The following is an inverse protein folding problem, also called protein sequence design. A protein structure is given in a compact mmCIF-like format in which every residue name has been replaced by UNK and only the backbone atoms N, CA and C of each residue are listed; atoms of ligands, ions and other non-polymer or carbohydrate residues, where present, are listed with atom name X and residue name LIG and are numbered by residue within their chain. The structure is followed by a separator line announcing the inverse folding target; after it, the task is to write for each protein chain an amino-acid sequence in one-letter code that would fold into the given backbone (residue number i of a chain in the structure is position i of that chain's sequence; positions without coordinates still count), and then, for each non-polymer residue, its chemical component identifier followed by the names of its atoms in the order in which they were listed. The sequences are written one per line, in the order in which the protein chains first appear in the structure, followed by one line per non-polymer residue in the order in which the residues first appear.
data_IF_885860437315
#
_entry.id   IF_885860437315
#
_cell.length_a   1.000
_cell.length_b   1.000
_cell.length_c   1.000
_cell.angle_alpha   90.00
_cell.angle_beta   90.00
_cell.angle_gamma   90.00
#
_symmetry.space_group_name_H-M   'P 1'
#
loop_
_entity.id
_entity.type
_entity.pdbx_description
1 polymer ?
#
# COMPACT_ATOMS: atom_id res chain seq x y z
N UNK A 1 25.42 5.33 41.27
CA UNK A 1 24.79 6.36 40.88
C UNK A 1 25.18 6.89 40.11
N UNK A 2 25.08 7.78 39.16
CA UNK A 2 26.12 8.89 38.85
C UNK A 2 26.03 9.99 39.23
N UNK A 3 26.53 11.10 39.65
CA UNK A 3 26.67 12.03 40.75
C UNK A 3 25.90 12.98 39.78
N UNK A 4 24.90 13.98 40.21
CA UNK A 4 23.88 14.64 39.84
C UNK A 4 24.38 16.16 39.22
N UNK A 5 25.71 15.87 38.47
CA UNK A 5 26.20 17.45 38.64
C UNK A 5 26.14 17.72 36.74
N UNK A 6 25.79 17.21 35.66
CA UNK A 6 25.96 17.44 34.67
C UNK A 6 24.87 18.30 33.72
N UNK A 7 23.97 18.69 35.33
CA UNK A 7 22.41 19.48 34.02
C UNK A 7 23.01 21.20 34.48
N UNK A 8 23.66 21.55 35.44
CA UNK A 8 23.34 23.39 35.69
C UNK A 8 24.28 23.68 34.64
N UNK A 9 25.49 23.43 33.82
CA UNK A 9 26.13 23.88 33.31
C UNK A 9 26.02 23.84 31.48
N UNK A 10 25.12 23.26 31.18
CA UNK A 10 24.57 22.63 30.10
C UNK A 10 24.46 23.81 29.30
N UNK A 11 24.61 24.11 28.29
CA UNK A 11 24.37 25.08 27.38
C UNK A 11 22.54 24.99 26.83
N UNK A 12 22.10 25.79 27.15
CA UNK A 12 20.34 25.45 26.92
C UNK A 12 20.20 25.16 25.46
N UNK A 13 19.10 24.32 25.26
CA UNK A 13 18.72 24.46 23.71
C UNK A 13 17.95 25.97 23.17
N UNK A 14 17.91 25.89 21.85
CA UNK A 14 16.96 27.10 21.60
C UNK A 14 15.60 27.37 22.38
N UNK A 15 15.12 26.16 22.25
CA UNK A 15 13.60 25.71 23.18
C UNK A 15 13.61 26.32 24.79
N UNK A 16 15.12 25.65 25.31
CA UNK A 16 15.44 25.88 26.61
C UNK A 16 15.99 27.95 26.62
N UNK A 17 15.78 28.27 25.60
CA UNK A 17 16.43 29.85 26.08
C UNK A 17 15.06 30.60 25.94
N UNK A 18 13.49 30.08 25.42
CA UNK A 18 12.58 30.92 24.91
C UNK A 18 11.47 30.09 25.96
N UNK A 19 11.61 30.30 27.21
CA UNK A 19 10.56 29.44 28.13
C UNK A 19 8.96 28.98 27.56
N UNK A 20 8.17 30.14 27.17
CA UNK A 20 7.37 30.29 26.61
C UNK A 20 7.18 29.11 25.26
N UNK A 21 7.72 29.39 24.47
CA UNK A 21 7.52 28.23 23.00
C UNK A 21 7.89 26.99 23.83
N UNK A 22 9.02 26.85 24.80
CA UNK A 22 8.99 25.02 25.39
C UNK A 22 7.67 25.12 25.94
N UNK A 23 7.38 25.62 26.96
CA UNK A 23 6.12 24.97 27.28
C UNK A 23 4.77 24.56 26.37
N UNK A 24 5.00 25.61 25.84
CA UNK A 24 3.83 25.35 24.12
C UNK A 24 3.87 24.07 23.74
N UNK A 25 5.00 23.81 22.73
CA UNK A 25 5.56 22.74 21.93
C UNK A 25 5.64 21.64 23.04
N UNK A 26 6.23 21.74 24.37
CA UNK A 26 5.92 20.59 25.25
C UNK A 26 4.83 20.17 25.08
N UNK A 27 3.77 21.02 25.59
CA UNK A 27 2.17 21.08 25.31
C UNK A 27 1.75 20.54 24.81
N UNK A 28 1.86 20.64 23.11
CA UNK A 28 1.23 20.26 22.11
C UNK A 28 1.84 18.56 21.88
N UNK A 29 2.95 18.38 22.04
CA UNK A 29 3.81 17.31 21.95
C UNK A 29 3.10 16.07 23.27
N UNK A 30 3.08 16.48 24.21
CA UNK A 30 2.22 15.80 25.00
C UNK A 30 0.43 15.59 24.96
N UNK A 31 -0.04 17.14 23.96
CA UNK A 31 -1.40 16.37 23.42
C UNK A 31 -1.32 15.43 22.13
N UNK A 32 -0.34 15.55 21.74
CA UNK A 32 -0.33 14.40 19.90
C UNK A 32 0.16 13.15 20.99
N UNK A 33 0.99 12.89 22.11
CA UNK A 33 1.02 11.70 22.18
C UNK A 33 -0.17 10.85 22.88
N UNK A 34 -1.16 11.56 23.67
CA UNK A 34 -2.37 11.06 24.34
C UNK A 34 -3.74 11.33 23.26
N UNK A 35 -2.85 11.75 21.98
CA UNK A 35 -4.03 10.92 20.59
C UNK A 35 -4.79 9.84 20.42
N UNK A 36 -5.81 9.58 20.89
CA UNK A 36 -6.29 8.44 20.74
C UNK A 36 -6.39 8.19 19.08
N UNK A 37 -5.33 7.30 18.06
CA UNK A 37 -5.32 6.90 17.03
C UNK A 37 -6.61 6.35 16.60
N UNK A 38 -7.62 6.06 15.74
CA UNK A 38 -8.74 4.73 15.14
C UNK A 38 -7.47 4.32 14.42
N UNK A 39 -8.04 2.56 14.69
CA UNK A 39 -7.54 1.85 13.10
C UNK A 39 -7.61 1.94 11.78
N UNK A 40 -6.09 2.29 11.16
CA UNK A 40 -7.22 1.87 9.30
C UNK A 40 -6.99 0.61 9.30
N UNK A 41 -7.79 -0.03 8.58
CA UNK A 41 -8.01 -1.66 8.57
C UNK A 41 -7.50 -1.64 6.82
N UNK A 42 -7.86 -1.15 6.29
CA UNK A 42 -7.72 -0.92 4.41
C UNK A 42 -6.94 -0.12 3.65
N UNK A 43 -5.90 0.26 3.93
CA UNK A 43 -4.76 1.21 3.91
C UNK A 43 -4.61 1.49 2.37
N UNK A 44 -4.81 0.17 1.50
CA UNK A 44 -4.26 0.71 0.09
C UNK A 44 -5.68 0.96 -0.66
N UNK A 45 -6.89 0.64 -0.17
CA UNK A 45 -7.84 1.00 -0.74
C UNK A 45 -8.65 2.42 -0.08
N UNK A 46 -8.17 3.16 0.45
CA UNK A 46 -8.70 4.65 1.04
C UNK A 46 -9.47 5.28 -0.13
N UNK A 47 -10.34 5.72 0.46
CA UNK A 47 -11.03 6.38 -0.74
C UNK A 47 -11.09 8.45 -0.15
N UNK A 48 -10.99 9.84 -0.86
CA UNK A 48 -11.39 10.59 -0.38
C UNK A 48 -11.89 11.06 0.70
N UNK A 49 -13.23 10.44 0.33
CA UNK A 49 -14.27 10.17 1.61
C UNK A 49 -13.34 9.97 2.97
N UNK A 50 -13.05 8.49 2.94
CA UNK A 50 -12.14 8.16 4.32
C UNK A 50 -11.42 9.28 5.14
N UNK A 51 -10.49 9.61 4.06
CA UNK A 51 -9.69 10.93 4.13
C UNK A 51 -10.07 12.25 4.77
N UNK A 52 -11.23 12.49 4.50
CA UNK A 52 -11.76 13.27 4.60
C UNK A 52 -12.46 13.37 6.19
N UNK A 53 -12.35 12.09 6.70
CA UNK A 53 -13.23 11.81 7.77
C UNK A 53 -12.07 11.57 8.81
N UNK A 54 -10.65 11.05 8.43
CA UNK A 54 -9.84 11.15 9.03
C UNK A 54 -9.59 12.93 9.58
N UNK A 55 -9.38 13.51 8.46
CA UNK A 55 -9.42 14.80 8.88
C UNK A 55 -10.09 15.92 9.69
N UNK A 56 -11.34 15.45 9.61
CA UNK A 56 -11.85 15.67 10.99
C UNK A 56 -11.91 15.19 12.06
N UNK A 57 -11.76 14.08 12.08
CA UNK A 57 -11.75 13.15 13.24
C UNK A 57 -10.60 12.60 13.26
N UNK A 58 -9.29 12.16 13.71
CA UNK A 58 -8.00 11.39 13.77
C UNK A 58 -8.80 10.00 14.91
N UNK A 59 -9.89 10.32 15.69
CA UNK A 59 -10.44 8.97 16.45
C UNK A 59 -11.15 8.09 16.06
N UNK A 60 -11.69 8.35 14.84
CA UNK A 60 -12.28 7.20 13.70
C UNK A 60 -12.22 6.43 13.01
N UNK A 61 -12.32 5.65 13.31
CA UNK A 61 -12.17 3.96 12.25
C UNK A 61 -12.45 4.00 11.00
N UNK A 62 -11.45 4.09 10.37
CA UNK A 62 -11.73 3.93 9.12
C UNK A 62 -11.74 1.83 8.46
N UNK A 63 -12.80 1.56 8.02
CA UNK A 63 -12.89 0.76 7.53
C UNK A 63 -13.69 0.58 6.01
N UNK A 64 -13.63 0.40 5.08
CA UNK A 64 -14.53 -0.14 3.99
C UNK A 64 -15.86 -1.23 4.37
N UNK A 65 -16.91 -0.98 4.34
CA UNK A 65 -17.78 -1.94 3.58
C UNK A 65 -17.07 -3.22 2.85
N UNK A 66 -17.50 -4.45 2.92
CA UNK A 66 -17.31 -5.63 2.30
C UNK A 66 -17.76 -4.91 0.63
N UNK A 67 -18.45 -4.61 0.57
CA UNK A 67 -19.57 -4.50 -0.78
C UNK A 67 -18.54 -3.14 -1.35
N UNK A 68 -17.89 -2.18 -0.73
CA UNK A 68 -17.09 -1.41 -0.97
C UNK A 68 -15.75 -1.81 -1.33
N UNK A 69 -14.99 -2.35 -0.83
CA UNK A 69 -13.92 -3.64 -1.01
C UNK A 69 -13.79 -3.80 -1.79
N UNK A 70 -14.78 -4.71 -2.40
CA UNK A 70 -15.05 -5.35 -3.78
C UNK A 70 -15.33 -4.95 -4.72
N UNK A 71 -15.71 -3.82 -4.87
CA UNK A 71 -15.98 -2.91 -6.24
C UNK A 71 -14.86 -2.13 -6.06
N UNK A 72 -13.89 -1.83 -5.36
CA UNK A 72 -12.84 -1.03 -5.67
C UNK A 72 -11.72 -1.98 -6.06
N UNK A 73 -11.75 -3.29 -5.60
CA UNK A 73 -10.79 -4.02 -6.03
C UNK A 73 -10.39 -3.89 -7.73
N UNK A 74 -12.33 -4.12 -8.06
CA UNK A 74 -12.79 -4.92 -9.24
C UNK A 74 -12.35 -3.60 -10.04
N UNK A 75 -12.55 -2.37 -9.65
CA UNK A 75 -12.13 -1.25 -10.78
C UNK A 75 -10.65 -1.21 -10.29
N UNK A 76 -9.53 -1.34 -9.82
CA UNK A 76 -8.57 -1.46 -10.16
C UNK A 76 -8.07 -2.37 -10.70
N UNK A 77 -8.56 -3.89 -11.17
CA UNK A 77 -8.23 -5.18 -11.65
C UNK A 77 -8.40 -4.81 -13.56
N UNK A 78 -10.25 -3.82 -13.38
CA UNK A 78 -9.52 -3.78 -14.89
C UNK A 78 -9.23 -2.60 -15.11
N UNK A 79 -8.85 -1.51 -14.61
CA UNK A 79 -7.36 -0.42 -14.89
C UNK A 79 -6.22 -0.83 -14.96
N UNK A 80 -5.83 -2.39 -14.65
CA UNK A 80 -4.76 -2.66 -14.21
C UNK A 80 -4.64 -3.50 -15.73
N UNK A 81 -5.46 -4.27 -16.05
CA UNK A 81 -6.05 -4.93 -17.52
C UNK A 81 -5.95 -4.11 -18.42
N UNK A 82 -6.62 -3.27 -18.46
CA UNK A 82 -6.42 -1.73 -19.45
C UNK A 82 -5.19 -1.42 -20.05
N UNK A 83 -4.60 -0.92 -18.70
CA UNK A 83 -3.23 -0.61 -19.05
C UNK A 83 -2.11 -1.79 -19.56
N UNK A 84 -2.10 -2.83 -18.97
CA UNK A 84 -1.36 -3.96 -19.26
C UNK A 84 -1.46 -4.01 -21.30
N UNK A 85 -3.03 -4.35 -21.12
CA UNK A 85 -2.93 -4.47 -22.68
C UNK A 85 -2.78 -3.03 -23.72
N UNK A 86 -2.49 -2.16 -23.10
CA UNK A 86 -2.42 -0.71 -24.05
C UNK A 86 -0.83 -0.36 -24.36
N UNK A 87 -0.05 -1.56 -22.71
CA UNK A 87 1.66 -1.19 -22.83
C UNK A 87 2.50 -2.55 -24.09
N UNK A 88 1.64 -3.59 -24.30
CA UNK A 88 1.93 -4.36 -24.92
C UNK A 88 1.65 -4.18 -26.31
N UNK A 89 1.08 -2.89 -26.39
CA UNK A 89 0.80 -2.49 -28.01
C UNK A 89 1.93 -1.61 -28.29
N UNK A 90 2.87 -0.83 -27.64
CA UNK A 90 4.06 0.04 -27.81
C UNK A 90 5.14 -0.06 -27.56
N UNK A 91 5.30 -1.90 -27.27
CA UNK A 91 6.24 -2.32 -27.01
C UNK A 91 6.27 -3.68 -27.78
N UNK A 92 6.79 -3.63 -29.29
CA UNK A 92 6.92 -4.37 -30.34
C UNK A 92 8.07 -5.19 -29.47
N UNK A 93 8.23 -6.82 -30.25
CA UNK A 93 8.49 -7.72 -29.57
C UNK A 93 9.85 -7.85 -30.17
N UNK A 94 11.09 -7.08 -29.79
CA UNK A 94 12.22 -7.71 -30.43
C UNK A 94 12.53 -8.66 -30.26
N UNK A 95 12.41 -9.32 -31.84
CA UNK A 95 13.20 -10.63 -32.01
C UNK A 95 14.24 -10.95 -31.91
N UNK A 96 14.58 -11.78 -30.39
CA UNK A 96 15.61 -12.09 -29.97
C UNK A 96 16.28 -13.89 -30.53
N UNK A 97 16.85 -13.62 -31.76
CA UNK A 97 17.28 -15.17 -32.61
C UNK A 97 17.44 -16.16 -31.58
N UNK A 98 16.78 -17.15 -32.49
CA UNK A 98 17.23 -18.76 -31.78
C UNK A 98 18.57 -19.14 -32.36
N UNK A 99 19.17 -19.53 -31.18
CA UNK A 99 20.50 -19.83 -31.16
C UNK A 99 20.47 -21.43 -30.61
N UNK A 100 19.70 -22.92 -31.15
CA UNK A 100 19.76 -24.25 -31.03
C UNK A 100 21.44 -24.99 -30.90
N UNK A 101 21.70 -25.11 -29.83
CA UNK A 101 22.25 -26.75 -29.64
C UNK A 101 22.88 -26.86 -28.07
N UNK A 102 22.33 -28.28 -27.32
CA UNK A 102 22.33 -29.24 -27.83
C UNK A 102 21.85 -30.73 -26.44
N UNK A 103 21.22 -31.34 -27.17
CA UNK A 103 21.09 -32.73 -26.50
C UNK A 103 20.77 -33.19 -24.69
N UNK A 104 20.37 -34.01 -24.40
CA UNK A 104 19.05 -34.47 -23.41
C UNK A 104 19.56 -35.27 -22.07
N UNK A 105 18.41 -35.25 -21.49
CA UNK A 105 18.14 -36.28 -20.12
C UNK A 105 17.08 -36.53 -19.81
N UNK A 106 15.93 -37.61 -20.37
CA UNK A 106 15.22 -38.27 -19.35
C UNK A 106 13.97 -38.03 -18.67
N UNK A 107 13.11 -38.06 -18.62
CA UNK A 107 11.65 -39.02 -18.51
C UNK A 107 11.14 -38.70 -17.15
N UNK A 108 10.50 -37.89 -16.84
CA UNK A 108 8.88 -38.86 -16.69
C UNK A 108 7.30 -38.16 -16.77
N UNK A 109 6.43 -39.17 -17.85
CA UNK A 109 5.03 -38.73 -18.27
C UNK A 109 4.19 -38.77 -17.25
N UNK A 110 2.81 -38.19 -17.14
CA UNK A 110 1.95 -38.65 -16.51
C UNK A 110 0.88 -37.63 -17.38
N UNK A 111 0.13 -37.21 -18.73
CA UNK A 111 -1.48 -38.14 -18.71
C UNK A 111 -2.56 -36.53 -18.34
N UNK A 112 -2.43 -35.75 -19.52
CA UNK A 112 -3.32 -35.54 -20.13
C UNK A 112 -4.71 -36.29 -19.88
N UNK A 113 -5.59 -34.98 -19.68
CA UNK A 113 -6.82 -35.07 -19.60
C UNK A 113 -7.45 -33.83 -20.07
N UNK A 114 -8.19 -33.49 -21.39
CA UNK A 114 -8.58 -32.07 -21.35
C UNK A 114 -9.73 -32.30 -22.24
N UNK A 115 -11.22 -31.98 -21.54
CA UNK A 115 -12.13 -31.67 -22.41
C UNK A 115 -12.83 -31.12 -21.53
N UNK A 116 -13.81 -29.80 -21.79
CA UNK A 116 -14.29 -29.09 -23.01
C UNK A 116 -14.47 -27.76 -22.45
N UNK A 117 -14.19 -26.96 -23.35
CA UNK A 117 -14.54 -25.06 -23.16
C UNK A 117 -15.67 -25.32 -24.12
N UNK A 118 -16.87 -25.37 -23.85
CA UNK A 118 -18.32 -25.13 -24.71
C UNK A 118 -18.53 -23.62 -24.88
N UNK A 119 -18.08 -23.31 -26.43
CA UNK A 119 -18.74 -22.39 -27.29
C UNK A 119 -19.68 -22.67 -27.01
N UNK A 120 -21.25 -21.55 -26.47
CA UNK A 120 -22.44 -21.46 -26.70
C UNK A 120 -22.22 -20.13 -28.02
N UNK A 121 -22.79 -20.77 -29.33
CA UNK A 121 -23.31 -19.52 -30.62
C UNK A 121 -24.72 -19.86 -30.19
N UNK A 122 -25.09 -18.27 -30.74
CA UNK A 122 -25.99 -17.88 -31.05
C UNK A 122 -27.01 -18.35 -31.99
N UNK A 123 -28.45 -18.77 -31.70
CA UNK A 123 -28.96 -19.32 -32.91
C UNK A 123 -30.43 -18.33 -33.07
N UNK A 124 -30.82 -17.90 -34.52
CA UNK A 124 -31.46 -16.86 -34.66
C UNK A 124 -32.31 -16.75 -33.59
#
# INVERSE_FOLDING_TARGET
MSPPGGRINRPKTELGKKLFKRRRVLGRDKRKKRQIVGAIMDEGLITVHHLKKRRSSPRANISLSGKKKRKLLKQLQHMQQEKASMEVGAAAPQKKKQDASSAPTNRKKKASDCQDDVEMADVQ
#
